data_IF_348571688492
#
_entry.id   IF_348571688492
#
_cell.length_a   1.000
_cell.length_b   1.000
_cell.length_c   1.000
_cell.angle_alpha   90.00
_cell.angle_beta   90.00
_cell.angle_gamma   90.00
#
_symmetry.space_group_name_H-M   'P 1'
#
loop_
_entity.id
_entity.type
_entity.pdbx_description
1 polymer ?
#
# COMPACT_ATOMS: atom_id res chain seq x y z
N UNK A 1 -7.03 6.81 10.51
CA UNK A 1 -6.39 7.12 9.89
C UNK A 1 -5.82 6.93 8.52
N UNK A 2 -4.81 7.26 7.87
CA UNK A 2 -4.63 7.15 6.11
C UNK A 2 -2.97 6.91 6.08
N UNK A 3 -2.64 5.61 6.07
CA UNK A 3 -1.17 5.37 5.50
C UNK A 3 -0.82 5.69 4.33
N UNK A 4 0.30 6.65 3.34
CA UNK A 4 0.47 6.90 2.67
C UNK A 4 1.70 6.11 1.49
N UNK A 5 1.81 5.22 0.86
CA UNK A 5 3.08 5.01 0.28
C UNK A 5 3.33 5.66 -1.18
N UNK A 6 4.38 6.55 -1.43
CA UNK A 6 4.12 6.86 -2.72
C UNK A 6 5.64 7.18 -3.41
N UNK A 7 6.31 6.97 -4.59
CA UNK A 7 7.27 7.43 -4.97
C UNK A 7 7.97 8.39 -4.27
N UNK A 8 9.74 8.33 -4.41
CA UNK A 8 10.05 10.02 -3.58
C UNK A 8 10.31 10.65 -4.79
N UNK A 9 10.31 11.76 -4.80
CA UNK A 9 10.96 12.63 -5.80
C UNK A 9 12.68 11.95 -6.03
N UNK A 10 13.07 11.62 -7.58
CA UNK A 10 14.26 11.28 -8.09
C UNK A 10 14.20 9.97 -7.25
N UNK A 11 13.39 9.31 -7.11
CA UNK A 11 13.56 8.00 -6.85
C UNK A 11 13.56 7.23 -8.16
N UNK A 12 14.74 5.98 -8.56
CA UNK A 12 14.84 4.98 -9.61
C UNK A 12 13.85 4.26 -9.45
N UNK A 13 13.13 4.04 -10.47
CA UNK A 13 12.34 3.46 -10.25
C UNK A 13 12.56 1.42 -10.99
N UNK A 14 13.77 1.83 -11.74
CA UNK A 14 14.46 0.41 -11.86
C UNK A 14 15.13 -0.17 -11.40
N UNK A 15 15.09 0.32 -9.66
CA UNK A 15 16.27 -0.11 -8.71
C UNK A 15 15.03 -0.41 -7.54
N UNK A 16 14.24 0.62 -6.98
CA UNK A 16 13.53 0.29 -5.85
C UNK A 16 11.98 1.31 -6.15
N UNK A 17 10.73 0.18 -6.61
CA UNK A 17 9.62 0.12 -6.74
C UNK A 17 9.01 0.17 -5.05
N UNK A 18 8.26 0.79 -4.93
CA UNK A 18 7.58 1.02 -3.73
C UNK A 18 7.06 -0.34 -3.71
N UNK A 19 6.77 -1.16 -2.64
CA UNK A 19 6.36 -2.73 -2.19
C UNK A 19 5.46 -2.47 -0.91
N UNK A 20 4.16 -2.67 -1.13
CA UNK A 20 3.50 -3.29 0.32
C UNK A 20 2.64 -4.65 0.56
N UNK A 21 2.73 -5.50 1.27
CA UNK A 21 2.07 -6.53 1.68
C UNK A 21 1.45 -6.88 2.67
N UNK A 22 1.18 -8.09 3.18
CA UNK A 22 0.44 -8.84 4.53
C UNK A 22 1.38 -8.01 5.51
N UNK A 23 2.40 -7.70 6.01
CA UNK A 23 3.17 -6.75 6.72
C UNK A 23 2.85 -5.76 7.07
N UNK A 24 2.33 -5.18 5.73
CA UNK A 24 1.91 -3.48 5.99
C UNK A 24 1.12 -3.67 6.46
N UNK A 25 -0.25 -4.68 5.82
CA UNK A 25 -1.82 -4.65 6.93
C UNK A 25 -1.49 -4.76 8.42
N UNK A 26 -1.05 -5.72 8.32
CA UNK A 26 -0.39 -6.06 10.03
C UNK A 26 -0.27 -5.12 11.05
N UNK A 27 0.59 -4.04 10.52
CA UNK A 27 1.10 -2.79 11.00
C UNK A 27 0.20 -1.77 11.17
N UNK A 28 -0.79 -1.63 10.11
CA UNK A 28 -1.66 -1.09 9.91
C UNK A 28 -2.72 -1.16 10.93
N UNK A 29 -3.29 -2.45 10.96
CA UNK A 29 -4.07 -3.29 11.86
C UNK A 29 -3.98 -2.83 13.55
N UNK A 30 -2.49 -3.05 14.12
CA UNK A 30 -1.89 -2.48 15.18
C UNK A 30 -1.92 -1.35 15.39
N UNK A 31 -1.71 -0.30 14.63
CA UNK A 31 -1.86 1.06 15.16
C UNK A 31 -3.49 2.16 14.28
N UNK A 32 -4.27 0.87 14.12
CA UNK A 32 -5.49 1.48 13.96
C UNK A 32 -5.71 2.45 12.74
N UNK A 33 -5.00 2.18 11.86
CA UNK A 33 -4.82 2.66 10.11
C UNK A 33 -5.63 2.42 9.79
N UNK A 34 -7.13 2.74 8.92
CA UNK A 34 -8.05 2.88 8.25
C UNK A 34 -7.83 2.55 7.05
N UNK A 35 -6.90 3.43 5.89
CA UNK A 35 -6.72 3.32 4.92
C UNK A 35 -5.23 3.25 4.35
N UNK A 36 -4.61 2.60 3.43
CA UNK A 36 -3.63 3.01 2.53
C UNK A 36 -3.96 3.36 1.17
N UNK A 37 -3.32 4.71 0.85
CA UNK A 37 -3.21 4.99 -0.48
C UNK A 37 -1.67 4.26 -0.87
N UNK A 38 -1.63 4.25 -2.11
CA UNK A 38 -1.09 3.81 -3.03
C UNK A 38 -0.61 4.92 -4.02
N UNK A 39 0.84 4.66 -4.92
CA UNK A 39 0.68 5.15 -6.16
C UNK A 39 0.61 4.48 -7.59
N UNK A 40 -0.56 4.37 -7.78
CA UNK A 40 -1.28 3.46 -8.83
C UNK A 40 -0.36 3.41 -10.09
N UNK A 41 -0.29 2.44 -10.23
CA UNK A 41 0.70 1.77 -11.39
C UNK A 41 2.06 1.79 -11.14
N UNK A 42 3.07 2.85 -9.77
CA UNK A 42 4.02 2.68 -9.62
C UNK A 42 4.26 2.02 -8.19
N UNK A 43 3.35 1.11 -7.77
CA UNK A 43 3.33 0.29 -6.25
C UNK A 43 3.15 -1.32 -6.58
N UNK A 44 4.10 -2.30 -6.18
CA UNK A 44 4.12 -3.33 -5.92
C UNK A 44 3.13 -3.99 -5.00
N UNK A 45 2.15 -4.90 -5.32
CA UNK A 45 1.56 -5.40 -4.23
C UNK A 45 1.90 -7.04 -3.97
N UNK A 46 2.82 -7.58 -3.23
CA UNK A 46 3.40 -9.03 -3.28
C UNK A 46 1.56 -9.51 -2.24
N UNK A 47 1.65 -10.66 -3.36
CA UNK A 47 0.82 -11.80 -2.85
C UNK A 47 -0.73 -11.04 -2.93
N UNK A 48 -1.24 -10.52 -4.45
CA UNK A 48 -2.57 -9.52 -4.03
C UNK A 48 -3.67 -10.30 -4.00
N UNK A 49 -4.04 -11.37 -4.48
CA UNK A 49 -4.97 -12.13 -3.79
C UNK A 49 -5.20 -12.19 -2.42
N UNK A 50 -4.29 -12.57 -1.36
CA UNK A 50 -4.08 -12.90 0.07
C UNK A 50 -4.25 -11.24 0.23
N UNK A 51 -3.81 -10.64 -0.22
CA UNK A 51 -3.22 -8.86 0.21
C UNK A 51 -4.63 -8.69 0.07
N UNK A 52 -5.62 -8.27 -1.08
CA UNK A 52 -6.88 -8.04 -0.77
C UNK A 52 -7.90 -8.75 0.13
N UNK A 53 -7.69 -10.13 -0.01
CA UNK A 53 -8.81 -10.72 1.07
C UNK A 53 -8.23 -9.83 2.91
N UNK A 54 -7.30 -10.27 3.64
CA UNK A 54 -6.71 -9.52 4.26
C UNK A 54 -7.22 -8.48 4.59
N UNK A 55 -6.79 -7.63 3.59
CA UNK A 55 -7.47 -5.84 4.06
C UNK A 55 -9.02 -5.81 3.71
N UNK A 56 -9.38 -6.64 3.61
CA UNK A 56 -11.01 -6.66 3.90
C UNK A 56 -11.34 -6.89 5.22
N UNK A 57 -10.78 -8.65 5.26
CA UNK A 57 -11.08 -9.15 6.77
C UNK A 57 -10.46 -7.76 7.53
N UNK A 58 -9.68 -7.36 7.71
CA UNK A 58 -9.35 -5.89 8.87
C UNK A 58 -9.80 -4.25 8.34
N UNK A 59 -10.90 -4.62 7.49
CA UNK A 59 -11.80 -3.31 7.39
C UNK A 59 -10.84 -2.07 6.99
N UNK A 60 -9.54 -2.59 5.91
CA UNK A 60 -8.75 -1.57 5.61
C UNK A 60 -9.05 -1.07 3.91
N UNK A 61 -9.28 -0.06 3.76
CA UNK A 61 -9.45 0.65 2.56
C UNK A 61 -8.13 0.45 1.75
N UNK A 62 -7.76 0.01 1.09
CA UNK A 62 -6.86 0.30 -0.41
C UNK A 62 -7.06 1.39 -1.31
N UNK A 63 -6.56 2.32 -1.32
CA UNK A 63 -6.84 2.99 -2.52
C UNK A 63 -5.79 3.13 -3.64
N UNK A 64 -5.36 3.06 -5.19
CA UNK A 64 -5.09 3.58 -5.95
C UNK A 64 -5.08 5.13 -6.17
N UNK A 65 -3.94 6.16 -5.79
CA UNK A 65 -4.03 7.26 -6.31
C UNK A 65 -3.23 7.53 -7.46
N UNK A 66 -3.85 8.65 -8.48
CA UNK A 66 -2.96 8.91 -9.15
C UNK A 66 -2.72 10.68 -9.06
N UNK A 67 -1.48 11.12 -9.19
CA UNK A 67 -1.07 12.53 -8.73
C UNK A 67 -0.32 13.15 -9.58
N UNK A 68 -0.49 13.84 -10.59
CA UNK A 68 0.04 14.63 -11.36
C UNK A 68 1.12 15.85 -11.39
#
# INVERSE_FOLDING_TARGET
MVVAKMVKPGQDLRFDLPAVGIGTLAVMEEVGASTLAIEAGKTIILDGPLFIMRANKAGISVVGVKWD
#
